data_IF_277238364018
#
_entry.id   IF_277238364018
#
_cell.length_a   1.000
_cell.length_b   1.000
_cell.length_c   1.000
_cell.angle_alpha   90.00
_cell.angle_beta   90.00
_cell.angle_gamma   90.00
#
_symmetry.space_group_name_H-M   'P 1'
#
loop_
_entity.id
_entity.type
_entity.pdbx_description
1 polymer ?
#
# COMPACT_ATOMS: atom_id res chain seq x y z
N UNK A 1 -18.57 5.32 15.16
CA UNK A 1 -17.94 5.92 16.07
C UNK A 1 -16.51 6.64 15.65
N UNK A 2 -16.25 7.98 16.70
CA UNK A 2 -14.73 8.41 16.47
C UNK A 2 -13.68 7.54 16.18
N UNK A 3 -13.16 7.25 15.71
CA UNK A 3 -11.53 6.66 15.57
C UNK A 3 -10.87 7.57 16.91
N UNK A 4 -10.58 6.68 17.99
CA UNK A 4 -9.99 7.20 19.19
C UNK A 4 -8.25 7.38 18.85
N UNK A 5 -7.69 6.94 18.04
CA UNK A 5 -6.37 7.04 17.89
C UNK A 5 -6.30 6.27 16.35
N UNK A 6 -5.74 6.38 15.31
CA UNK A 6 -5.49 6.49 14.02
C UNK A 6 -3.82 5.28 14.59
N UNK A 7 -3.68 4.12 13.53
CA UNK A 7 -2.97 3.39 13.97
C UNK A 7 -2.10 3.64 12.25
N UNK A 8 -0.42 3.40 12.61
CA UNK A 8 0.36 3.15 11.35
C UNK A 8 0.43 1.50 11.69
N UNK A 9 0.16 0.75 10.37
CA UNK A 9 0.46 -0.35 10.33
C UNK A 9 1.11 -1.27 8.91
N UNK A 10 2.40 -1.83 9.30
CA UNK A 10 3.33 -2.39 8.37
C UNK A 10 2.78 -3.56 7.72
N UNK A 11 2.41 -4.35 6.57
CA UNK A 11 2.62 -5.30 6.04
C UNK A 11 3.42 -5.66 5.50
N UNK A 12 5.04 -6.17 6.00
CA UNK A 12 5.76 -7.03 5.01
C UNK A 12 6.31 -8.32 4.82
N UNK A 13 7.82 -8.40 4.56
CA UNK A 13 7.97 -9.55 4.13
C UNK A 13 8.13 -10.20 3.01
N UNK A 14 9.26 -11.22 2.50
CA UNK A 14 8.83 -11.96 0.91
C UNK A 14 7.60 -12.77 0.84
N UNK A 15 6.60 -13.26 1.81
CA UNK A 15 5.62 -13.84 1.62
C UNK A 15 4.14 -13.29 0.87
N UNK A 16 3.35 -13.87 -0.01
CA UNK A 16 2.42 -13.27 -0.60
C UNK A 16 1.50 -13.17 0.61
N UNK A 17 0.40 -12.07 0.45
CA UNK A 17 -0.44 -11.98 1.15
C UNK A 17 -0.89 -10.29 1.79
N UNK A 18 0.38 -9.81 1.11
CA UNK A 18 0.15 -8.36 1.84
C UNK A 18 -0.12 -7.26 1.86
N UNK A 19 -0.97 -6.93 0.42
CA UNK A 19 -1.83 -6.16 -0.29
C UNK A 19 -3.16 -7.19 0.09
N UNK A 20 -3.32 -8.17 0.03
CA UNK A 20 -4.48 -8.84 0.37
C UNK A 20 -4.91 -8.75 1.89
N UNK A 21 -4.10 -8.82 2.48
CA UNK A 21 -4.24 -8.33 4.51
C UNK A 21 -4.80 -7.04 4.24
N UNK A 22 -4.18 -6.34 3.61
CA UNK A 22 -4.94 -4.67 3.28
C UNK A 22 -6.27 -4.20 3.19
N UNK A 23 -6.35 -4.91 2.17
CA UNK A 23 -7.58 -4.94 1.15
C UNK A 23 -8.51 -5.73 2.30
N UNK A 24 -8.61 -6.48 3.08
CA UNK A 24 -9.43 -7.27 4.10
C UNK A 24 -9.55 -6.63 5.23
N UNK A 25 -8.30 -5.62 5.21
CA UNK A 25 -8.58 -4.43 6.34
C UNK A 25 -9.43 -3.58 6.07
N UNK A 26 -8.92 -3.22 4.30
CA UNK A 26 -10.25 -2.07 3.72
C UNK A 26 -11.40 -2.42 3.81
N UNK A 27 -11.87 -3.61 3.41
CA UNK A 27 -13.43 -3.92 3.06
C UNK A 27 -14.09 -4.19 4.29
N UNK A 28 -13.11 -4.51 5.85
CA UNK A 28 -13.52 -4.35 7.36
C UNK A 28 -14.11 -2.52 7.91
N UNK A 29 -13.04 -1.82 7.23
CA UNK A 29 -12.95 -0.42 7.27
C UNK A 29 -14.27 0.21 6.39
N UNK A 30 -14.85 -0.34 6.00
CA UNK A 30 -15.85 0.26 4.56
C UNK A 30 -17.00 -0.53 5.61
N UNK A 31 -16.82 -1.55 6.53
CA UNK A 31 -18.46 -2.64 6.90
C UNK A 31 -18.47 -1.52 8.25
N UNK A 32 -17.60 -0.67 9.03
CA UNK A 32 -17.80 -0.01 10.16
C UNK A 32 -18.23 1.29 9.73
N UNK A 33 -18.14 1.83 8.27
CA UNK A 33 -18.34 2.83 8.09
C UNK A 33 -17.84 4.22 7.50
N UNK A 34 -16.03 3.35 7.97
CA UNK A 34 -15.16 4.39 7.18
C UNK A 34 -14.78 4.27 5.71
N UNK A 35 -14.28 5.47 5.30
CA UNK A 35 -13.86 6.21 4.11
C UNK A 35 -12.68 5.66 3.96
N UNK A 36 -12.26 4.74 3.02
CA UNK A 36 -10.99 4.22 2.51
C UNK A 36 -10.17 4.65 0.87
N UNK A 37 -8.88 4.79 1.25
CA UNK A 37 -8.21 5.19 -0.20
C UNK A 37 -7.36 4.34 -0.09
N UNK A 38 -7.15 3.44 -1.56
CA UNK A 38 -5.51 2.92 -1.61
C UNK A 38 -5.17 3.55 -2.69
N UNK A 39 -3.69 3.88 -2.28
CA UNK A 39 -2.88 3.91 -3.36
C UNK A 39 -1.67 3.01 -3.67
N UNK A 40 -2.10 2.85 -5.39
CA UNK A 40 -0.95 1.16 -5.66
C UNK A 40 -0.03 1.89 -5.97
N UNK A 41 1.68 1.91 -5.56
CA UNK A 41 2.84 2.53 -6.42
C UNK A 41 2.88 1.71 -7.40
N UNK A 42 2.89 0.55 -7.91
CA UNK A 42 3.60 -0.46 -8.47
C UNK A 42 2.61 -1.03 -9.68
N UNK A 43 1.50 -1.20 -9.25
CA UNK A 43 0.52 -1.46 -10.04
C UNK A 43 -0.33 -0.84 -10.82
N UNK A 44 0.25 -1.03 -12.23
CA UNK A 44 -0.17 0.42 -13.29
C UNK A 44 -1.63 -0.59 -13.63
N UNK A 45 -1.29 0.06 -15.01
CA UNK A 45 -3.22 -0.15 -16.27
C UNK A 45 -4.01 -1.40 -16.22
N UNK A 46 -3.32 -2.08 -15.60
CA UNK A 46 -3.70 -3.74 -16.10
C UNK A 46 -5.09 -4.08 -14.89
N UNK A 47 -5.88 -4.95 -15.54
CA UNK A 47 -7.12 -5.09 -14.23
C UNK A 47 -7.01 -5.95 -13.81
N UNK A 48 -7.15 -5.24 -12.53
CA UNK A 48 -7.40 -6.62 -11.56
C UNK A 48 -8.61 -6.06 -10.65
N UNK A 49 -8.74 -7.29 -10.13
CA UNK A 49 -10.21 -8.42 -9.22
C UNK A 49 -10.85 -7.09 -8.66
N UNK A 50 -9.44 -6.55 -7.44
CA UNK A 50 -10.26 -5.77 -6.48
C UNK A 50 -10.83 -3.96 -7.25
N UNK A 51 -10.28 -3.59 -8.17
CA UNK A 51 -10.87 -2.13 -8.90
C UNK A 51 -12.50 -2.84 -8.87
N UNK A 52 -12.71 -3.49 -9.49
CA UNK A 52 -14.28 -4.40 -10.03
C UNK A 52 -14.85 -4.35 -8.32
N UNK A 53 -14.09 -4.84 -7.61
CA UNK A 53 -14.79 -5.20 -5.98
C UNK A 53 -15.15 -3.97 -5.40
N UNK A 54 -13.97 -2.77 -5.39
CA UNK A 54 -14.08 -1.59 -5.13
C UNK A 54 -15.71 -0.56 -5.51
N UNK A 55 -15.96 -0.84 -6.84
CA UNK A 55 -16.91 -0.23 -7.55
C UNK A 55 -18.35 -0.77 -6.87
N UNK A 56 -18.30 -2.02 -6.39
CA UNK A 56 -19.28 -2.74 -5.65
C UNK A 56 -19.52 -2.19 -4.60
N UNK A 57 -18.60 -1.60 -3.88
CA UNK A 57 -18.68 -1.16 -2.48
C UNK A 57 -19.41 0.27 -2.30
N UNK A 58 -19.18 1.23 -3.83
CA UNK A 58 -19.18 2.60 -3.62
C UNK A 58 -17.97 3.55 -4.18
N UNK A 59 -17.60 4.44 -4.57
CA UNK A 59 -16.24 4.63 -4.57
C UNK A 59 -16.11 5.83 -3.51
N UNK A 60 -17.39 6.16 -2.80
CA UNK A 60 -17.21 6.86 -1.99
C UNK A 60 -16.79 6.52 -0.53
N UNK A 61 -17.02 5.10 -0.58
CA UNK A 61 -16.87 4.03 0.44
C UNK A 61 -15.17 3.68 0.19
N UNK A 62 -14.84 3.18 -0.88
CA UNK A 62 -13.68 2.48 -1.01
C UNK A 62 -13.15 3.04 -2.26
N UNK A 63 -11.95 3.89 -2.72
CA UNK A 63 -11.50 4.09 -3.31
C UNK A 63 -10.02 3.61 -4.12
N UNK A 64 -10.10 2.93 -4.45
CA UNK A 64 -8.51 2.55 -5.30
C UNK A 64 -7.87 2.98 -6.61
N UNK A 65 -6.61 3.68 -6.36
CA UNK A 65 -5.67 4.14 -7.58
C UNK A 65 -4.45 3.43 -7.95
N UNK A 66 -4.56 2.63 -8.87
CA UNK A 66 -3.43 2.42 -9.62
C UNK A 66 -2.93 3.65 -9.95
N UNK A 67 -1.65 3.77 -9.52
CA UNK A 67 -0.85 5.13 -9.58
C UNK A 67 0.73 4.51 -11.02
N UNK A 68 0.98 3.11 -10.65
CA UNK A 68 2.07 2.76 -10.66
C UNK A 68 2.30 2.19 -12.78
N UNK A 69 3.39 2.34 -13.05
CA UNK A 69 3.54 1.51 -14.70
C UNK A 69 3.67 0.13 -14.90
N UNK A 70 2.96 -1.00 -13.74
CA UNK A 70 3.41 -2.16 -13.47
C UNK A 70 5.00 -2.59 -13.09
N UNK A 71 5.30 -3.87 -13.69
CA UNK A 71 6.51 -4.41 -13.06
C UNK A 71 7.59 -2.77 -13.56
N UNK A 72 8.58 -2.67 -12.21
CA UNK A 72 10.28 -1.95 -12.47
C UNK A 72 10.70 -3.63 -12.47
N UNK A 73 11.01 -2.88 -13.82
CA UNK A 73 12.81 -3.59 -14.34
C UNK A 73 13.57 -3.35 -13.40
N UNK A 74 13.86 -4.88 -12.20
CA UNK A 74 14.33 -5.24 -11.03
C UNK A 74 15.83 -5.92 -11.77
N UNK A 75 16.62 -5.38 -11.44
CA UNK A 75 17.84 -5.77 -12.41
C UNK A 75 18.86 -4.68 -13.09
N UNK A 76 18.56 -3.48 -13.45
CA UNK A 76 19.45 -2.04 -13.71
C UNK A 76 20.22 -2.12 -12.75
N UNK A 77 22.02 -1.58 -13.27
CA UNK A 77 22.56 -0.66 -12.28
C UNK A 77 21.60 0.55 -11.70
N UNK A 78 20.67 1.10 -12.43
CA UNK A 78 20.08 2.55 -11.49
C UNK A 78 18.77 2.40 -12.06
N UNK A 79 18.14 2.90 -11.08
CA UNK A 79 16.16 2.95 -11.03
C UNK A 79 15.99 4.36 -12.31
N UNK A 80 14.94 3.93 -12.91
CA UNK A 80 14.40 4.58 -14.20
C UNK A 80 13.85 6.15 -13.43
N UNK A 81 14.41 6.79 -13.99
CA UNK A 81 13.95 8.32 -13.32
C UNK A 81 12.54 8.88 -13.89
N UNK A 82 11.74 7.63 -14.36
CA UNK A 82 10.20 8.08 -14.82
C UNK A 82 9.62 7.02 -13.94
N UNK A 83 9.90 6.28 -13.34
CA UNK A 83 9.70 5.61 -11.98
C UNK A 83 9.93 6.28 -10.62
N UNK A 84 11.04 7.13 -10.50
CA UNK A 84 11.17 7.75 -9.53
C UNK A 84 10.31 9.01 -9.54
N UNK A 85 9.83 9.53 -10.61
CA UNK A 85 8.78 10.49 -10.77
C UNK A 85 7.66 10.54 -9.98
N UNK A 86 7.17 8.73 -10.90
CA UNK A 86 5.50 8.51 -10.50
C UNK A 86 5.82 7.89 -8.96
N UNK A 87 6.78 7.39 -8.06
CA UNK A 87 6.97 6.99 -7.26
C UNK A 87 6.77 8.29 -5.86
N UNK A 88 6.90 9.47 -6.13
CA UNK A 88 6.71 10.61 -5.67
C UNK A 88 5.38 11.61 -6.14
N UNK A 89 5.18 11.32 -7.67
CA UNK A 89 3.45 11.58 -7.48
C UNK A 89 2.26 10.48 -6.90
N UNK A 90 3.01 9.41 -6.75
CA UNK A 90 1.80 8.46 -5.77
C UNK A 90 1.80 8.78 -4.30
N UNK A 91 3.12 8.70 -3.94
CA UNK A 91 3.71 9.98 -2.37
C UNK A 91 2.62 10.59 -2.27
N UNK A 92 2.80 12.31 -3.12
CA UNK A 92 2.13 12.99 -2.84
C UNK A 92 0.34 12.94 -2.53
N UNK A 93 0.22 12.39 -3.69
CA UNK A 93 -1.38 11.75 -3.88
C UNK A 93 -2.05 10.83 -2.30
N UNK A 94 -0.80 10.04 -1.52
CA UNK A 94 -1.01 9.45 -0.64
C UNK A 94 -0.90 10.69 0.41
N UNK A 95 0.04 11.45 0.47
CA UNK A 95 0.15 12.31 1.57
C UNK A 95 -1.11 13.27 1.76
N UNK A 96 -1.54 13.97 0.52
CA UNK A 96 -2.74 14.64 0.27
C UNK A 96 -3.80 14.27 1.27
N UNK A 97 -4.26 12.79 0.60
CA UNK A 97 -5.50 12.18 1.23
C UNK A 97 -4.88 11.87 2.41
N UNK A 98 -3.86 11.58 3.16
CA UNK A 98 -3.76 11.71 4.80
C UNK A 98 -4.12 12.41 5.56
N UNK A 99 -3.86 13.83 5.02
CA UNK A 99 -4.04 15.26 5.20
C UNK A 99 -5.44 15.90 4.79
N UNK A 100 -5.90 15.23 3.87
CA UNK A 100 -7.24 16.15 3.65
C UNK A 100 -7.79 16.05 4.34
N UNK A 101 -8.87 15.07 5.37
CA UNK A 101 -9.97 15.29 6.22
C UNK A 101 -10.95 14.01 5.18
N UNK A 102 -10.48 13.51 4.36
CA UNK A 102 -11.23 13.11 3.05
C UNK A 102 -11.55 11.65 3.45
N UNK A 103 -10.78 10.82 4.34
CA UNK A 103 -10.61 9.49 4.47
C UNK A 103 -9.86 9.32 6.08
N UNK A 104 -10.57 8.22 6.61
CA UNK A 104 -10.07 7.92 7.79
C UNK A 104 -9.32 6.70 7.83
N UNK A 105 -9.17 5.80 6.46
CA UNK A 105 -7.84 4.71 6.21
C UNK A 105 -7.25 5.16 4.93
N UNK A 106 -5.73 5.11 4.70
CA UNK A 106 -5.27 5.34 4.01
C UNK A 106 -4.28 4.38 3.40
N UNK A 107 -4.41 3.25 2.56
CA UNK A 107 -3.65 2.27 2.32
C UNK A 107 -2.52 2.91 1.18
N UNK A 108 -1.25 2.69 1.75
CA UNK A 108 0.10 2.64 0.75
C UNK A 108 0.42 1.48 0.11
N UNK A 109 0.21 1.47 -1.31
CA UNK A 109 0.55 0.05 -1.22
C UNK A 109 1.63 -0.43 -2.17
N UNK A 110 2.78 -1.14 -1.57
CA UNK A 110 4.19 -0.84 -2.21
C UNK A 110 4.86 -0.15 -1.97
N UNK A 111 4.48 1.03 -0.84
CA UNK A 111 5.14 1.95 -0.63
C UNK A 111 6.82 1.55 -0.20
N UNK A 112 6.91 0.20 0.44
CA UNK A 112 8.13 -0.42 1.20
C UNK A 112 9.23 -0.63 0.33
N UNK A 113 8.48 -0.89 -1.32
CA UNK A 113 9.27 -1.25 -2.17
C UNK A 113 9.98 -0.48 -2.67
N UNK A 114 8.90 1.16 -3.01
CA UNK A 114 9.56 2.23 -3.36
C UNK A 114 10.85 2.66 -3.04
N UNK A 115 10.63 2.79 -1.31
CA UNK A 115 11.68 3.49 -0.13
C UNK A 115 12.82 2.05 -0.69
N UNK A 116 12.64 1.18 -0.32
CA UNK A 116 13.70 -0.17 -0.72
C UNK A 116 14.58 0.07 -1.74
N UNK A 117 13.81 0.77 -3.17
CA UNK A 117 14.52 0.86 -4.08
C UNK A 117 14.99 2.52 -4.42
N UNK A 118 15.08 3.21 -3.39
CA UNK A 118 15.58 4.86 -2.97
C UNK A 118 14.87 5.52 -4.22
N UNK A 119 13.32 5.10 -4.54
CA UNK A 119 12.73 6.51 -5.26
C UNK A 119 12.09 7.15 -4.33
N UNK A 120 12.00 6.61 -3.35
CA UNK A 120 11.57 7.78 -2.23
C UNK A 120 12.43 7.69 -0.38
N UNK A 121 12.61 8.77 -0.44
CA UNK A 121 13.72 8.95 0.59
C UNK A 121 12.58 8.44 1.77
N UNK A 122 13.22 7.23 2.56
CA UNK A 122 12.66 7.18 3.80
C UNK A 122 12.36 8.45 5.11
N UNK A 123 13.10 8.82 5.40
CA UNK A 123 12.97 10.11 6.52
C UNK A 123 11.81 11.21 6.22
N UNK A 124 11.70 11.35 4.60
CA UNK A 124 10.85 12.26 4.32
C UNK A 124 9.32 11.18 4.64
N UNK A 125 9.04 9.95 4.11
CA UNK A 125 7.83 9.33 4.65
C UNK A 125 7.55 9.00 6.06
N UNK A 126 8.94 8.93 6.67
CA UNK A 126 8.70 8.55 8.56
C UNK A 126 8.24 9.82 9.04
N UNK A 127 8.70 11.05 8.58
CA UNK A 127 8.48 12.20 9.13
C UNK A 127 7.13 12.37 9.00
N UNK A 128 6.39 12.58 7.61
CA UNK A 128 4.96 12.45 7.70
C UNK A 128 4.16 11.67 8.14
N UNK A 129 3.85 10.71 8.25
CA UNK A 129 3.83 9.54 8.70
C UNK A 129 3.84 9.47 10.26
N UNK A 130 4.66 10.04 10.68
CA UNK A 130 4.80 10.58 12.44
C UNK A 130 3.26 12.00 13.23
N UNK A 131 3.85 13.02 11.74
CA UNK A 131 3.07 14.08 12.34
C UNK A 131 1.35 13.36 11.33
N UNK A 132 1.16 12.73 11.26
CA UNK A 132 -0.35 12.41 10.69
C UNK A 132 -1.29 12.29 11.52
N UNK A 133 -2.62 13.02 10.69
CA UNK A 133 -3.73 13.26 11.80
C UNK A 133 -4.29 12.43 13.04
N UNK A 134 -4.33 12.19 13.97
CA UNK A 134 -4.12 11.28 15.07
C UNK A 134 -5.75 10.38 14.47
N UNK A 135 -6.44 10.64 14.52
CA UNK A 135 -7.58 9.55 13.86
C UNK A 135 -7.10 9.14 12.65
N UNK A 136 -6.41 9.10 11.75
CA UNK A 136 -6.16 9.01 10.18
C UNK A 136 -5.31 7.32 10.80
N UNK A 137 -5.74 6.13 10.62
CA UNK A 137 -4.95 5.05 9.72
C UNK A 137 -4.07 5.24 8.27
N UNK A 138 -3.17 4.93 9.01
CA UNK A 138 -2.44 4.21 7.56
C UNK A 138 -1.74 3.52 7.80
N UNK A 139 -1.89 2.05 6.42
CA UNK A 139 -1.47 0.89 6.33
C UNK A 139 -0.09 1.35 5.06
N UNK A 140 0.90 0.66 5.55
CA UNK A 140 2.15 0.86 4.44
C UNK A 140 2.63 -1.03 3.90
N UNK A 141 2.48 -1.23 2.65
CA UNK A 141 2.42 -2.92 2.18
C UNK A 141 3.70 -2.85 1.39
N UNK A 142 4.46 -3.48 1.19
CA UNK A 142 5.77 -4.36 0.54
C UNK A 142 6.76 -5.21 1.06
N UNK A 143 7.64 -5.64 0.55
CA UNK A 143 8.97 -5.82 1.15
C UNK A 143 9.73 -4.97 1.53
N UNK A 144 11.25 -5.49 2.30
CA UNK A 144 11.74 -4.40 2.96
C UNK A 144 11.45 -3.41 3.69
N UNK A 145 10.51 -3.04 4.36
CA UNK A 145 10.31 -2.18 5.23
C UNK A 145 11.33 -1.70 6.01
N UNK A 146 11.52 -0.78 5.36
CA UNK A 146 13.05 0.37 6.26
C UNK A 146 12.67 0.25 7.76
N UNK A 147 13.59 0.27 8.85
CA UNK A 147 13.47 -0.08 9.92
C UNK A 147 13.54 0.76 10.71
N UNK A 148 13.24 2.56 10.50
CA UNK A 148 12.65 3.67 11.25
C UNK A 148 11.00 3.43 10.48
N UNK A 149 10.38 3.16 9.86
CA UNK A 149 8.80 2.76 9.00
C UNK A 149 8.71 1.39 10.31
N UNK A 150 9.27 1.04 10.68
CA UNK A 150 9.23 -0.75 11.73
C UNK A 150 8.82 -0.39 12.88
N UNK A 151 9.89 1.00 13.39
CA UNK A 151 10.36 1.47 14.48
C UNK A 151 8.96 2.36 14.98
N UNK A 152 8.16 2.72 13.85
CA UNK A 152 7.16 4.13 14.41
C UNK A 152 5.83 3.49 14.40
N UNK A 153 5.99 2.03 13.34
CA UNK A 153 4.61 1.78 13.22
C UNK A 153 4.08 0.92 14.75
N UNK A 154 2.74 1.20 14.94
CA UNK A 154 1.95 0.50 16.04
C UNK A 154 1.44 -1.02 15.57
N UNK A 155 1.47 -1.42 14.57
CA UNK A 155 1.49 -2.70 14.35
C UNK A 155 2.42 -3.42 12.99
N UNK A 156 3.28 -4.24 13.02
CA UNK A 156 4.00 -4.75 12.25
C UNK A 156 3.86 -6.33 11.78
N UNK A 157 3.23 -6.75 10.61
CA UNK A 157 3.11 -8.59 10.41
C UNK A 157 4.51 -8.39 9.32
N UNK A 158 5.35 -9.48 9.58
CA UNK A 158 5.82 -10.28 8.22
C UNK A 158 5.19 -11.11 7.79
N UNK A 159 4.95 -11.13 6.05
CA UNK A 159 4.78 -12.20 5.75
C UNK A 159 5.48 -13.38 5.22
N UNK A 160 5.68 -14.79 5.73
CA UNK A 160 6.63 -15.34 5.58
C UNK A 160 6.43 -16.43 4.40
N UNK A 161 7.72 -16.24 3.71
CA UNK A 161 7.01 -17.66 2.44
C UNK A 161 7.53 -19.00 2.88
N UNK A 162 6.03 -19.53 3.16
CA UNK A 162 6.72 -21.22 3.55
C UNK A 162 6.29 -21.88 2.04
N UNK A 163 5.82 -21.75 1.45
CA UNK A 163 5.52 -22.41 0.16
C UNK A 163 4.81 -21.06 -0.71
N UNK A 164 5.38 -21.37 -1.77
CA UNK A 164 4.88 -20.57 -3.00
C UNK A 164 4.52 -21.32 -4.45
N UNK A 165 3.34 -21.45 -5.32
CA UNK A 165 2.93 -22.36 -6.15
C UNK A 165 4.34 -21.98 -7.53
N UNK A 166 4.92 -20.67 -7.92
CA UNK A 166 5.28 -20.75 -8.53
C UNK A 166 7.12 -21.19 -8.47
N UNK A 167 7.47 -22.10 -7.54
CA UNK A 167 8.35 -22.89 -7.25
C UNK A 167 8.25 -23.74 -7.43
N UNK A 168 7.11 -24.46 -8.64
CA UNK A 168 6.36 -25.54 -8.63
C UNK A 168 5.97 -24.83 -10.46
N UNK A 169 6.60 -23.76 -11.07
CA UNK A 169 5.39 -23.27 -12.55
C UNK A 169 4.25 -23.10 -12.52
N UNK A 170 3.66 -22.90 -11.57
CA UNK A 170 2.36 -22.56 -11.54
C UNK A 170 2.33 -20.72 -11.88
N UNK A 171 1.89 -20.29 -12.59
CA UNK A 171 2.07 -19.16 -13.01
C UNK A 171 0.67 -18.02 -11.85
N UNK A 172 0.51 -16.64 -12.21
CA UNK A 172 -0.53 -16.52 -11.27
C UNK A 172 -1.69 -16.52 -11.96
N UNK A 173 -2.93 -16.53 -10.70
CA UNK A 173 -4.22 -17.26 -10.96
C UNK A 173 -4.98 -16.31 -10.96
N UNK A 174 -6.21 -15.53 -11.61
CA UNK A 174 -7.52 -15.25 -11.61
C UNK A 174 -8.06 -15.67 -10.91
N UNK A 175 -8.35 -13.70 -9.78
CA UNK A 175 -9.09 -14.12 -8.67
C UNK A 175 -8.45 -14.63 -7.39
N UNK A 176 -7.18 -14.66 -7.70
CA UNK A 176 -6.25 -15.12 -6.56
C UNK A 176 -5.10 -14.34 -6.48
N UNK A 177 -4.49 -13.66 -7.73
CA UNK A 177 -3.28 -12.90 -7.68
C UNK A 177 -3.78 -11.88 -8.18
N UNK A 178 -5.12 -11.63 -9.03
CA UNK A 178 -5.14 -10.17 -9.65
C UNK A 178 -6.65 -10.51 -10.39
#
# INVERSE_FOLDING_TARGET
>A
MPVEKGLLIVYTGPGKGKTTCALGTAFRAVGQGLRVLMVQFIKGSWHYGELDAAKLLGDDKLEIRPMGRGFVKIGGAETDPADIKLAQECWQAGREAIYGGKYDLVVLDEINYTISYKMLEADEVVEALMNRPEHVHVICTGRNAHPKLVELADLVTEMREVKHPYTKGILAQRGIDY
#
